data_IF_986006858529
#
_entry.id   IF_986006858529
#
_cell.length_a   1.000
_cell.length_b   1.000
_cell.length_c   1.000
_cell.angle_alpha   90.00
_cell.angle_beta   90.00
_cell.angle_gamma   90.00
#
_symmetry.space_group_name_H-M   'P 1'
#
loop_
_entity.id
_entity.type
_entity.pdbx_description
1 polymer ?
#
# COMPACT_ATOMS: atom_id res chain seq x y z
N UNK A 1 11.98 8.05 -21.76
CA UNK A 1 11.23 7.53 -20.56
C UNK A 1 10.38 8.43 -19.71
N UNK A 2 9.36 7.85 -19.01
CA UNK A 2 8.64 8.58 -18.04
C UNK A 2 8.82 8.37 -16.53
N UNK A 3 8.97 9.47 -15.85
CA UNK A 3 9.97 9.62 -15.15
C UNK A 3 8.70 8.71 -13.49
N UNK A 4 9.46 7.73 -13.05
CA UNK A 4 8.47 7.12 -12.03
C UNK A 4 7.53 7.86 -11.02
N UNK A 5 6.37 7.30 -10.69
CA UNK A 5 5.98 7.98 -9.32
C UNK A 5 6.95 8.02 -8.09
N UNK A 6 7.19 6.97 -7.49
CA UNK A 6 7.86 6.84 -6.70
C UNK A 6 9.65 5.69 -7.00
N UNK A 7 10.07 6.30 -6.59
CA UNK A 7 12.14 5.65 -6.74
C UNK A 7 12.52 5.99 -5.31
N UNK A 8 13.18 4.54 -5.16
CA UNK A 8 13.68 4.50 -4.08
C UNK A 8 15.05 4.04 -4.24
N UNK A 9 16.22 4.80 -3.49
CA UNK A 9 17.59 4.17 -3.51
C UNK A 9 18.14 3.94 -2.81
N UNK A 10 18.74 2.74 -2.11
CA UNK A 10 19.91 2.51 -1.35
C UNK A 10 19.31 2.98 0.35
N UNK A 11 18.10 2.52 0.44
CA UNK A 11 17.13 2.94 1.45
C UNK A 11 17.34 2.11 2.66
N UNK A 12 18.43 2.13 4.08
CA UNK A 12 18.72 1.80 4.81
C UNK A 12 17.62 1.95 5.92
N UNK A 13 17.20 1.18 7.12
CA UNK A 13 16.80 1.50 8.14
C UNK A 13 16.76 1.07 9.28
N UNK A 14 17.09 1.32 10.13
CA UNK A 14 17.54 0.80 11.50
C UNK A 14 16.74 1.11 12.86
N UNK A 15 16.39 0.43 13.42
CA UNK A 15 15.83 0.39 14.79
C UNK A 15 16.59 0.39 15.95
N UNK A 16 17.27 1.34 16.99
CA UNK A 16 18.47 1.52 17.59
C UNK A 16 19.93 0.97 16.77
N UNK A 17 19.97 -0.14 17.08
CA UNK A 17 21.32 -0.90 16.74
C UNK A 17 20.69 -1.69 15.91
N UNK A 18 19.49 -2.32 15.83
CA UNK A 18 18.96 -3.67 14.34
C UNK A 18 18.80 -2.72 13.41
N UNK A 19 19.47 -3.09 12.43
CA UNK A 19 18.97 -2.67 11.09
C UNK A 19 17.97 -3.53 10.64
N UNK A 20 16.83 -2.82 9.26
CA UNK A 20 15.75 -3.71 9.24
C UNK A 20 15.52 -3.59 7.81
N UNK A 21 16.71 -2.76 7.38
CA UNK A 21 16.48 -2.76 5.67
C UNK A 21 17.88 -2.22 4.92
N UNK A 22 18.78 -2.94 4.26
CA UNK A 22 20.20 -3.01 4.05
C UNK A 22 20.39 -2.47 2.54
N UNK A 23 20.07 -1.14 2.04
CA UNK A 23 19.86 -0.73 0.82
C UNK A 23 18.90 -1.03 0.34
N UNK A 24 17.73 -1.27 0.29
CA UNK A 24 16.67 -1.58 -0.50
C UNK A 24 16.43 -0.22 -1.42
N UNK A 25 16.33 -0.66 -2.69
CA UNK A 25 15.86 -0.03 -3.85
C UNK A 25 15.13 -0.35 -4.56
N UNK A 26 13.51 -0.05 -4.78
CA UNK A 26 12.37 0.23 -5.72
C UNK A 26 12.05 1.09 -6.47
N UNK A 27 11.40 0.97 -7.68
CA UNK A 27 10.29 1.74 -8.52
C UNK A 27 9.29 1.56 -8.63
N UNK A 28 8.40 2.21 -8.77
CA UNK A 28 6.80 2.55 -9.34
C UNK A 28 6.40 3.48 -9.99
N UNK A 29 6.41 2.57 -11.24
CA UNK A 29 5.80 3.80 -12.48
C UNK A 29 4.29 4.12 -12.35
N UNK A 30 4.02 5.40 -13.54
CA UNK A 30 2.28 5.81 -13.05
C UNK A 30 1.87 4.50 -13.35
N UNK A 31 0.41 4.28 -13.05
CA UNK A 31 -0.88 3.70 -13.54
C UNK A 31 0.01 1.96 -13.42
N UNK A 32 0.82 1.82 -12.63
CA UNK A 32 1.77 0.57 -12.16
C UNK A 32 1.36 -0.56 -10.76
N UNK A 33 1.10 -1.20 -10.54
CA UNK A 33 1.17 -2.22 -9.50
C UNK A 33 2.16 -2.74 -9.37
N UNK A 34 2.89 -2.41 -8.63
CA UNK A 34 4.40 -3.10 -7.90
C UNK A 34 3.92 -3.82 -6.10
N UNK A 35 4.78 -4.88 -6.56
CA UNK A 35 4.92 -5.67 -4.89
C UNK A 35 6.00 -5.97 -4.73
N UNK A 36 6.03 -5.89 -3.17
CA UNK A 36 7.22 -6.85 -2.25
C UNK A 36 6.61 -7.47 -1.72
N UNK A 37 7.12 -9.00 -1.73
CA UNK A 37 6.72 -9.83 -0.98
C UNK A 37 7.80 -10.90 -0.24
N UNK A 38 7.19 -10.78 0.89
CA UNK A 38 8.37 -11.77 1.89
C UNK A 38 7.74 -12.03 3.04
N UNK A 39 8.50 -12.74 3.89
CA UNK A 39 7.99 -13.82 5.17
C UNK A 39 7.48 -12.29 6.17
N UNK A 40 6.91 -13.04 7.34
CA UNK A 40 6.89 -11.92 8.76
C UNK A 40 8.56 -11.32 9.16
N UNK A 41 8.77 -9.95 9.06
CA UNK A 41 10.10 -9.58 9.78
C UNK A 41 10.79 -8.99 8.48
N UNK A 42 10.55 -9.56 7.46
CA UNK A 42 11.49 -9.08 6.34
C UNK A 42 12.02 -7.67 5.68
N UNK A 43 10.77 -7.02 6.93
CA UNK A 43 11.29 -5.27 6.61
C UNK A 43 9.80 -4.35 5.56
N UNK A 44 9.09 -5.36 4.91
CA UNK A 44 8.21 -5.05 4.30
C UNK A 44 7.41 -3.31 4.58
N UNK A 45 6.71 -3.51 6.11
CA UNK A 45 6.30 -2.52 6.96
C UNK A 45 7.13 -1.45 7.08
N UNK A 46 8.28 -1.56 7.54
CA UNK A 46 9.48 -0.83 7.89
C UNK A 46 9.67 0.09 6.58
N UNK A 47 9.63 -0.32 5.18
CA UNK A 47 10.08 -0.14 4.15
C UNK A 47 8.73 1.20 3.65
N UNK A 48 7.66 0.71 3.87
CA UNK A 48 6.45 1.77 3.68
C UNK A 48 6.69 2.76 4.33
N UNK A 49 6.54 2.29 5.80
CA UNK A 49 7.07 3.76 6.94
C UNK A 49 7.76 4.69 6.58
N UNK A 50 9.16 3.99 6.04
CA UNK A 50 10.28 5.20 5.52
C UNK A 50 9.35 5.66 4.44
N UNK A 51 9.66 5.19 3.50
CA UNK A 51 8.38 5.91 2.55
C UNK A 51 7.70 6.92 2.73
N UNK A 52 6.66 6.87 3.59
CA UNK A 52 5.96 7.74 4.12
C UNK A 52 5.94 8.64 4.98
N UNK A 53 7.29 8.58 5.65
CA UNK A 53 7.80 9.14 6.51
C UNK A 53 7.45 9.27 7.94
N UNK A 54 6.85 8.04 8.11
CA UNK A 54 5.71 7.52 9.58
C UNK A 54 7.07 6.53 10.21
N UNK A 55 8.26 7.02 10.72
CA UNK A 55 9.13 6.17 11.23
C UNK A 55 8.91 6.53 12.84
N UNK A 56 9.03 5.43 13.40
CA UNK A 56 8.99 6.13 15.04
C UNK A 56 10.35 6.47 15.51
N UNK A 57 10.04 7.50 16.44
CA UNK A 57 11.61 8.22 16.97
C UNK A 57 12.69 7.43 17.41
N UNK A 58 12.75 6.01 17.40
CA UNK A 58 13.82 5.59 17.50
C UNK A 58 14.36 5.14 16.30
N UNK A 59 13.43 5.17 15.12
CA UNK A 59 14.37 4.57 13.84
C UNK A 59 15.11 6.04 13.22
N UNK A 60 16.13 5.61 12.32
CA UNK A 60 16.90 6.15 11.31
C UNK A 60 16.92 5.58 9.93
N UNK A 61 16.63 6.58 9.00
CA UNK A 61 16.50 6.16 7.34
C UNK A 61 18.08 7.24 6.97
N UNK A 62 18.70 6.04 6.23
CA UNK A 62 19.33 6.85 4.89
C UNK A 62 18.85 6.10 3.89
N UNK A 63 19.61 6.59 2.84
CA UNK A 63 19.34 6.91 1.32
C UNK A 63 18.58 7.96 0.74
N UNK A 64 17.62 7.89 -0.82
CA UNK A 64 16.61 8.60 -1.17
C UNK A 64 15.47 7.58 -1.48
N UNK A 65 14.52 8.87 -1.13
CA UNK A 65 13.10 8.69 -1.76
C UNK A 65 12.32 9.85 -2.42
N UNK A 66 12.05 9.75 -3.37
CA UNK A 66 12.06 10.28 -4.37
C UNK A 66 10.69 10.33 -4.78
N UNK A 67 9.78 11.33 -4.97
CA UNK A 67 8.43 11.21 -5.80
C UNK A 67 8.16 12.10 -6.54
N UNK A 68 8.08 11.82 -7.68
CA UNK A 68 7.92 12.05 -8.80
C UNK A 68 9.24 13.05 -9.43
N UNK A 69 10.40 12.66 -9.11
CA UNK A 69 11.87 13.10 -8.86
C UNK A 69 12.06 14.06 -8.40
N UNK A 70 10.91 14.88 -7.19
CA UNK A 70 10.98 15.34 -5.33
C UNK A 70 11.94 14.15 -4.68
N UNK A 71 13.26 14.91 -4.26
CA UNK A 71 13.44 14.28 -2.69
C UNK A 71 12.64 14.55 -1.50
N UNK A 72 11.84 13.43 -1.21
CA UNK A 72 11.03 13.93 -0.13
C UNK A 72 11.39 13.99 1.33
N UNK A 73 12.89 13.22 1.43
CA UNK A 73 13.33 12.91 2.95
C UNK A 73 13.16 14.21 3.87
N UNK A 74 13.12 15.13 3.49
CA UNK A 74 12.80 16.71 4.29
C UNK A 74 11.42 16.89 4.62
N UNK A 75 10.96 16.23 4.26
CA UNK A 75 9.04 16.46 3.63
C UNK A 75 8.59 15.40 5.16
N UNK A 76 7.95 16.46 6.23
CA UNK A 76 6.87 15.77 6.93
C UNK A 76 6.11 14.85 6.62
N UNK A 77 5.79 14.14 6.92
CA UNK A 77 3.76 13.04 6.67
C UNK A 77 3.06 14.11 6.10
N UNK A 78 2.52 14.93 6.58
CA UNK A 78 1.51 15.94 5.97
C UNK A 78 1.64 16.35 4.64
N UNK A 79 3.32 16.77 4.21
CA UNK A 79 3.38 17.61 3.36
C UNK A 79 3.56 16.27 2.33
N UNK A 80 4.05 15.10 2.73
CA UNK A 80 3.91 13.64 1.64
C UNK A 80 2.60 13.58 1.08
N UNK A 81 1.94 13.43 1.95
CA UNK A 81 -0.24 13.21 2.03
C UNK A 81 -0.18 14.34 1.05
N UNK A 82 0.50 15.72 1.59
CA UNK A 82 -0.33 16.53 0.33
C UNK A 82 0.19 16.38 -0.97
N UNK A 83 1.25 16.16 -1.16
CA UNK A 83 1.85 15.78 -2.74
C UNK A 83 1.65 14.50 -3.20
N UNK A 84 0.65 13.97 -2.52
CA UNK A 84 -0.37 12.75 -3.48
C UNK A 84 0.51 11.57 -2.34
N UNK A 85 0.86 11.44 -1.83
CA UNK A 85 1.44 9.68 -1.03
C UNK A 85 0.37 9.54 -0.29
N UNK A 86 -0.71 8.40 -0.22
CA UNK A 86 -1.23 7.82 0.90
C UNK A 86 -0.53 6.71 1.15
N UNK A 87 -0.65 6.32 2.41
CA UNK A 87 -0.47 4.53 3.16
C UNK A 87 -1.55 4.36 3.71
N UNK A 88 -2.13 2.65 3.36
CA UNK A 88 -2.79 2.35 4.42
C UNK A 88 -2.24 1.14 5.07
N UNK A 89 -2.13 1.57 6.68
CA UNK A 89 -1.21 0.82 7.32
C UNK A 89 -2.08 -0.77 7.36
N UNK A 90 -1.55 -1.74 7.96
CA UNK A 90 -1.72 -3.30 8.40
C UNK A 90 -2.82 -3.25 9.61
N UNK A 91 -2.87 -2.29 10.42
CA UNK A 91 -4.13 -1.54 11.65
C UNK A 91 -5.60 -1.13 10.93
N UNK A 92 -5.39 -0.41 9.70
CA UNK A 92 -6.40 0.01 9.02
C UNK A 92 -6.60 1.61 10.01
N UNK A 93 -6.38 1.67 10.94
CA UNK A 93 -6.45 2.86 11.52
C UNK A 93 -7.97 3.52 12.00
N UNK A 94 -8.82 2.92 11.80
CA UNK A 94 -10.31 3.51 11.66
C UNK A 94 -10.45 4.48 12.76
N UNK A 95 -11.21 5.57 13.30
CA UNK A 95 -11.77 5.77 14.13
C UNK A 95 -13.31 5.05 14.03
N UNK A 96 -13.34 4.34 15.05
CA UNK A 96 -14.31 3.06 15.01
C UNK A 96 -15.47 3.55 15.92
N UNK A 97 -15.64 4.82 16.65
CA UNK A 97 -17.24 5.40 17.08
C UNK A 97 -17.60 6.25 15.81
N UNK A 98 -16.86 6.49 14.97
CA UNK A 98 -17.33 7.64 13.69
C UNK A 98 -17.75 6.60 12.87
N UNK A 99 -19.09 7.08 11.99
CA UNK A 99 -19.73 6.63 10.91
C UNK A 99 -18.42 7.03 9.72
N UNK A 100 -18.92 5.83 9.14
CA UNK A 100 -17.96 5.06 7.71
C UNK A 100 -17.96 6.32 7.01
N UNK A 101 -18.84 7.17 6.46
CA UNK A 101 -18.94 8.56 6.12
C UNK A 101 -18.07 9.73 6.56
N UNK A 102 -18.03 9.60 7.61
CA UNK A 102 -17.33 10.73 8.57
C UNK A 102 -15.66 10.15 8.32
N UNK A 103 -15.12 8.77 8.46
CA UNK A 103 -14.37 8.04 8.19
C UNK A 103 -13.76 8.33 6.68
N UNK A 104 -14.42 8.13 5.87
CA UNK A 104 -14.30 8.46 4.67
C UNK A 104 -13.91 10.11 4.31
N UNK A 105 -14.96 11.19 5.13
CA UNK A 105 -14.38 12.38 4.64
C UNK A 105 -13.20 12.85 5.44
N UNK A 106 -12.58 12.33 6.03
CA UNK A 106 -11.39 12.61 6.88
C UNK A 106 -10.36 12.36 5.84
N UNK A 107 -10.44 11.61 5.27
CA UNK A 107 -8.91 11.39 3.99
C UNK A 107 -9.00 12.93 2.84
N UNK A 108 -10.19 13.91 2.97
CA UNK A 108 -10.01 14.54 2.12
C UNK A 108 -9.81 16.08 2.95
N UNK A 109 -9.23 16.03 4.29
CA UNK A 109 -8.60 16.93 5.01
C UNK A 109 -7.90 17.97 4.01
N UNK A 110 -6.78 17.11 3.42
CA UNK A 110 -5.52 18.03 2.57
C UNK A 110 -6.33 18.63 1.65
N UNK A 111 -6.80 18.43 1.12
CA UNK A 111 -7.52 18.63 -0.29
C UNK A 111 -8.65 20.15 0.29
N UNK A 112 -9.25 19.72 1.22
CA UNK A 112 -10.05 20.59 2.15
C UNK A 112 -9.59 21.97 2.39
N UNK A 113 -8.10 22.21 2.92
CA UNK A 113 -7.67 22.75 3.74
C UNK A 113 -6.91 23.90 2.07
N UNK A 114 -6.48 23.12 1.09
CA UNK A 114 -6.53 23.73 -0.19
C UNK A 114 -7.78 24.25 -0.85
N UNK A 115 -8.79 24.35 -0.39
CA UNK A 115 -9.97 24.94 -0.84
C UNK A 115 -10.99 23.95 -1.75
N UNK A 116 -10.42 22.99 -2.27
CA UNK A 116 -11.23 22.43 -2.98
C UNK A 116 -12.71 21.55 -2.10
N UNK A 117 -13.50 21.78 -2.94
CA UNK A 117 -14.90 21.98 -2.91
C UNK A 117 -15.63 20.41 -3.50
N UNK A 118 -14.97 20.05 -3.94
CA UNK A 118 -15.33 18.55 -4.82
C UNK A 118 -15.18 17.37 -4.19
N UNK A 119 -14.89 17.03 -2.83
CA UNK A 119 -15.44 15.77 -1.67
C UNK A 119 -16.00 15.54 -1.88
N UNK A 120 -17.93 15.70 -2.48
CA UNK A 120 -18.79 15.43 -2.62
C UNK A 120 -18.81 14.05 -4.01
N UNK A 121 -18.50 14.83 -4.97
CA UNK A 121 -18.32 14.01 -6.04
C UNK A 121 -16.53 13.11 -6.13
N UNK A 122 -15.47 13.10 -5.03
CA UNK A 122 -15.04 12.02 -5.09
C UNK A 122 -15.60 11.10 -4.01
N UNK A 123 -16.12 11.80 -3.22
CA UNK A 123 -17.06 10.45 -2.38
C UNK A 123 -18.00 9.26 -2.94
N UNK A 124 -18.67 10.18 -4.25
CA UNK A 124 -19.68 9.05 -4.90
C UNK A 124 -18.40 8.12 -5.54
N UNK A 125 -17.49 8.32 -5.97
CA UNK A 125 -16.43 7.62 -7.02
C UNK A 125 -15.98 6.30 -5.79
N UNK A 126 -15.96 6.97 -4.52
CA UNK A 126 -15.32 5.98 -3.48
C UNK A 126 -17.06 4.75 -3.21
N UNK A 127 -17.46 5.27 -3.29
CA UNK A 127 -18.67 4.56 -3.34
C UNK A 127 -19.22 3.73 -4.44
N UNK A 128 -18.70 4.00 -5.73
CA UNK A 128 -18.94 3.09 -7.36
C UNK A 128 -18.14 2.24 -6.83
N UNK A 129 -16.84 2.24 -5.68
CA UNK A 129 -16.03 1.41 -6.02
C UNK A 129 -16.40 0.40 -5.08
N UNK A 130 -16.81 1.37 -4.12
CA UNK A 130 -17.54 -0.13 -2.54
C UNK A 130 -18.52 0.09 -2.41
N UNK A 131 -19.68 -0.31 -3.34
CA UNK A 131 -21.27 -0.15 -2.79
C UNK A 131 -21.29 -0.06 -1.32
N UNK A 132 -20.91 -1.11 -1.05
CA UNK A 132 -21.47 -1.47 0.19
C UNK A 132 -20.79 -0.78 1.62
N UNK A 133 -20.21 0.30 1.27
CA UNK A 133 -19.55 1.83 2.08
C UNK A 133 -20.71 2.55 1.55
N UNK A 134 -21.65 2.69 0.98
CA UNK A 134 -22.84 3.48 0.60
C UNK A 134 -24.07 3.09 1.15
N UNK A 135 -24.31 1.59 1.23
CA UNK A 135 -25.29 1.35 2.08
C UNK A 135 -25.17 1.43 3.67
N UNK A 136 -23.95 1.44 4.28
CA UNK A 136 -23.63 1.67 5.72
C UNK A 136 -23.12 2.63 5.91
N UNK A 137 -23.11 3.65 5.02
CA UNK A 137 -22.64 5.12 5.23
C UNK A 137 -22.86 5.76 6.60
N UNK A 138 -23.80 5.65 7.30
CA UNK A 138 -24.41 6.11 8.74
C UNK A 138 -23.61 5.11 9.67
N UNK A 139 -23.26 3.94 9.62
CA UNK A 139 -22.75 2.89 10.30
C UNK A 139 -21.57 3.17 11.15
N UNK A 140 -21.20 2.83 12.31
CA UNK A 140 -20.00 3.15 12.95
C UNK A 140 -19.30 2.06 12.56
N UNK A 141 -17.87 3.02 11.92
CA UNK A 141 -16.90 1.94 11.26
C UNK A 141 -16.27 0.81 12.30
N UNK A 142 -16.38 1.08 13.69
CA UNK A 142 -16.10 -0.29 14.81
C UNK A 142 -16.80 -1.39 14.77
N UNK A 143 -18.37 -1.45 14.39
CA UNK A 143 -19.28 -2.07 14.15
C UNK A 143 -19.26 -3.05 12.88
N UNK A 144 -17.95 -2.80 12.11
CA UNK A 144 -18.30 -3.13 10.61
C UNK A 144 -17.28 -4.88 10.57
N UNK A 145 -17.64 -5.47 10.24
CA UNK A 145 -16.80 -6.41 9.56
C UNK A 145 -15.12 -6.00 8.77
N UNK A 146 -14.06 -7.30 8.84
CA UNK A 146 -12.72 -6.77 8.99
C UNK A 146 -12.99 -6.51 7.20
N UNK A 147 -13.07 -6.84 6.86
CA UNK A 147 -13.54 -6.53 5.01
C UNK A 147 -13.93 -5.39 4.63
N UNK A 148 -15.25 -5.00 5.89
CA UNK A 148 -15.63 -3.86 5.26
C UNK A 148 -14.59 -2.79 6.10
N UNK A 149 -14.07 -2.76 6.96
CA UNK A 149 -13.14 -2.11 7.51
C UNK A 149 -11.83 -1.91 6.83
N UNK A 150 -11.78 -3.02 5.73
CA UNK A 150 -10.41 -2.55 4.82
C UNK A 150 -11.06 -1.98 4.02
N UNK A 151 -12.28 -1.86 3.30
CA UNK A 151 -12.58 -1.01 2.24
C UNK A 151 -12.94 0.33 3.01
N UNK A 152 -13.49 0.76 4.28
CA UNK A 152 -13.54 1.91 4.50
C UNK A 152 -11.61 2.63 4.13
N UNK A 153 -11.06 1.97 5.00
CA UNK A 153 -9.61 1.93 5.05
C UNK A 153 -8.99 2.37 3.60
N UNK A 154 -8.92 1.58 2.43
CA UNK A 154 -8.72 2.43 1.22
C UNK A 154 -9.44 3.20 0.92
N UNK A 155 -11.01 3.18 0.56
CA UNK A 155 -11.73 4.50 0.64
C UNK A 155 -11.59 5.72 0.96
N UNK A 156 -11.00 6.10 2.11
CA UNK A 156 -10.28 6.61 2.91
C UNK A 156 -9.01 7.72 2.48
N UNK A 157 -8.37 6.44 2.14
CA UNK A 157 -7.28 6.90 1.33
C UNK A 157 -6.90 7.67 0.22
N UNK A 158 -8.69 6.79 -0.97
CA UNK A 158 -8.92 7.55 -1.92
C UNK A 158 -9.58 8.73 -1.76
N UNK A 159 -10.19 9.22 -0.69
CA UNK A 159 -10.09 10.45 -0.85
C UNK A 159 -9.38 11.49 -1.15
N UNK A 160 -8.11 11.58 -0.73
CA UNK A 160 -6.90 12.29 -0.85
C UNK A 160 -6.50 12.23 -2.07
N UNK A 161 -7.43 11.63 -3.46
CA UNK A 161 -6.92 11.53 -4.95
C UNK A 161 -4.94 11.17 -4.60
N UNK A 162 -4.52 10.27 -4.35
CA UNK A 162 -3.42 10.26 -4.23
C UNK A 162 -2.74 9.56 -5.18
N UNK A 163 -1.98 10.20 -5.85
CA UNK A 163 -1.17 9.85 -7.35
C UNK A 163 -0.49 8.23 -7.17
N UNK A 164 0.30 7.98 -5.45
CA UNK A 164 0.39 6.57 -4.77
C UNK A 164 -0.09 6.44 -3.77
N UNK A 165 -0.68 4.94 -4.32
CA UNK A 165 -1.44 4.26 -3.28
C UNK A 165 -0.38 3.67 -2.39
N UNK A 166 -0.31 3.46 -0.98
CA UNK A 166 0.78 2.24 -0.55
C UNK A 166 -0.24 1.56 0.15
N UNK A 167 -0.53 -0.13 0.61
CA UNK A 167 -1.35 -0.62 1.34
C UNK A 167 -0.53 -1.68 1.47
N UNK A 168 -0.42 -2.09 3.02
CA UNK A 168 0.20 -2.63 4.36
C UNK A 168 -0.61 -3.77 4.43
N UNK A 169 -0.16 -5.20 3.95
CA UNK A 169 -0.65 -6.21 4.06
C UNK A 169 -2.53 -6.37 4.13
N UNK A 170 -3.08 -5.66 2.85
CA UNK A 170 -4.31 -5.39 3.05
C UNK A 170 -5.59 -6.59 2.82
N UNK A 171 -4.71 -7.79 2.47
CA UNK A 171 -5.35 -9.15 2.46
C UNK A 171 -5.27 -9.44 4.21
N UNK A 172 -4.78 -9.22 5.18
CA UNK A 172 -4.23 -10.23 6.46
C UNK A 172 -5.39 -10.15 7.08
N UNK A 173 -5.70 -10.82 7.60
CA UNK A 173 -7.09 -11.67 8.30
C UNK A 173 -8.35 -11.90 8.20
N UNK A 174 -8.40 -11.70 6.20
CA UNK A 174 -9.93 -11.19 5.68
C UNK A 174 -10.28 -12.83 4.61
N UNK A 175 -11.63 -12.91 4.43
CA UNK A 175 -11.69 -14.35 3.81
C UNK A 175 -11.58 -14.33 2.89
N UNK A 176 -11.39 -15.29 2.04
CA UNK A 176 -11.16 -15.68 0.52
C UNK A 176 -11.42 -14.82 -0.38
N UNK A 177 -12.79 -14.60 -0.39
CA UNK A 177 -13.62 -13.84 -0.88
C UNK A 177 -13.87 -12.69 -0.99
N UNK A 178 -13.53 -11.92 0.42
CA UNK A 178 -12.86 -10.46 0.31
C UNK A 178 -12.02 -10.28 -0.17
N UNK A 179 -10.69 -10.70 0.10
CA UNK A 179 -9.40 -11.00 -0.64
C UNK A 179 -9.20 -10.71 -1.64
N UNK A 180 -10.07 -11.55 -2.22
CA UNK A 180 -11.03 -11.41 -4.09
C UNK A 180 -11.12 -10.07 -4.70
N UNK A 181 -12.03 -9.85 -3.57
CA UNK A 181 -12.59 -8.04 -3.97
C UNK A 181 -11.64 -7.24 -3.96
N UNK A 182 -11.00 -7.11 -2.54
CA UNK A 182 -10.02 -6.13 -2.61
C UNK A 182 -9.06 -6.04 -3.82
N UNK A 183 -8.17 -7.22 -3.71
CA UNK A 183 -7.61 -7.19 -5.15
C UNK A 183 -8.41 -6.70 -6.43
N UNK A 184 -9.36 -6.81 -7.13
CA UNK A 184 -10.03 -6.65 -7.92
C UNK A 184 -10.26 -5.19 -7.91
N UNK A 185 -10.26 -4.30 -6.82
CA UNK A 185 -10.13 -2.70 -6.68
C UNK A 185 -9.27 -2.42 -6.71
N UNK A 186 -8.33 -3.30 -6.25
CA UNK A 186 -6.33 -2.45 -6.63
C UNK A 186 -6.33 -2.98 -8.06
N UNK A 187 -6.60 -3.39 -8.75
CA UNK A 187 -6.31 -3.92 -10.24
C UNK A 187 -7.47 -2.82 -10.81
N UNK A 188 -8.49 -2.40 -10.44
CA UNK A 188 -9.47 -1.62 -11.08
C UNK A 188 -8.11 -0.09 -10.71
N UNK A 189 -8.48 0.39 -9.69
CA UNK A 189 -7.28 1.45 -9.22
C UNK A 189 -6.31 1.89 -10.31
N UNK A 190 -5.39 0.58 -10.58
CA UNK A 190 -4.67 0.95 -11.55
C UNK A 190 -4.86 1.58 -12.63
N UNK A 191 -6.32 1.05 -13.21
CA UNK A 191 -6.37 1.64 -14.49
C UNK A 191 -7.03 3.30 -14.60
N UNK A 192 -7.39 3.46 -13.13
CA UNK A 192 -7.70 5.12 -13.34
C UNK A 192 -5.87 5.98 -13.37
N UNK A 193 -4.99 5.09 -13.30
CA UNK A 193 -3.48 5.83 -13.53
C UNK A 193 -3.10 5.81 -11.67
N UNK A 194 -3.75 6.02 -10.94
CA UNK A 194 -2.96 5.67 -9.45
C UNK A 194 -1.66 4.35 -9.96
N UNK A 195 -0.52 4.94 -9.20
CA UNK A 195 0.53 4.26 -8.78
C UNK A 195 0.46 3.39 -7.21
N UNK A 196 0.85 2.19 -7.58
CA UNK A 196 0.42 1.06 -5.83
C UNK A 196 1.87 0.84 -5.79
N UNK A 197 1.76 0.89 -4.57
CA UNK A 197 2.91 -0.33 -3.99
C UNK A 197 2.38 -1.06 -2.61
N UNK A 198 2.45 -2.24 -2.88
CA UNK A 198 1.68 -3.10 -2.31
C UNK A 198 2.56 -4.15 -1.61
N UNK A 199 2.59 -4.22 -0.14
CA UNK A 199 3.27 -5.43 0.40
C UNK A 199 2.44 -6.30 0.90
N UNK A 200 2.59 -7.78 1.05
CA UNK A 200 2.16 -8.80 1.19
C UNK A 200 2.78 -10.10 1.62
N UNK A 201 2.43 -10.68 2.26
CA UNK A 201 2.19 -12.05 3.08
C UNK A 201 1.73 -12.54 1.82
N UNK A 202 0.98 -12.78 1.35
CA UNK A 202 -0.41 -13.29 0.43
C UNK A 202 0.37 -13.64 -0.80
N UNK A 203 1.79 -14.11 -1.18
CA UNK A 203 2.56 -13.56 -2.54
C UNK A 203 2.02 -14.43 -3.48
N UNK A 204 0.95 -14.70 -3.59
CA UNK A 204 0.29 -15.83 -5.06
C UNK A 204 -0.55 -14.58 -5.21
N UNK A 205 -1.64 -14.58 -4.60
CA UNK A 205 -2.83 -12.87 -4.76
C UNK A 205 -1.84 -11.83 -5.16
N UNK A 206 -0.65 -11.20 -4.50
CA UNK A 206 -0.27 -10.06 -5.21
C UNK A 206 0.78 -10.07 -6.19
N UNK A 207 1.51 -11.54 -6.51
CA UNK A 207 1.70 -11.58 -7.70
C UNK A 207 0.74 -11.91 -8.92
N UNK A 208 -0.31 -12.30 -8.97
CA UNK A 208 -1.62 -12.29 -10.26
C UNK A 208 -1.97 -10.58 -10.10
N UNK A 209 -2.48 -9.90 -9.25
CA UNK A 209 -2.66 -8.56 -9.04
C UNK A 209 -1.16 -7.35 -9.98
N UNK A 210 -0.12 -8.03 -9.65
CA UNK A 210 0.87 -7.04 -9.84
C UNK A 210 1.60 -7.20 -11.12
N UNK A 211 2.22 -5.88 -11.76
CA UNK A 211 3.09 -5.48 -13.04
C UNK A 211 4.20 -6.08 -12.72
N UNK A 212 5.09 -5.70 -11.33
CA UNK A 212 6.47 -5.85 -11.17
C UNK A 212 6.17 -6.44 -10.03
N UNK A 213 7.27 -7.06 -9.35
CA UNK A 213 7.89 -7.46 -7.60
C UNK A 213 9.03 -7.64 -7.50
N UNK A 214 9.48 -7.04 -6.16
CA UNK A 214 10.36 -7.53 -5.08
C UNK A 214 10.36 -8.51 -4.53
N UNK A 215 11.17 -9.02 -3.93
CA UNK A 215 11.33 -10.32 -2.84
C UNK A 215 12.07 -9.68 -1.82
N UNK A 216 12.12 -9.66 -0.65
CA UNK A 216 12.14 -9.18 0.53
C UNK A 216 12.45 -10.16 1.77
N UNK A 217 13.60 -10.30 2.09
CA UNK A 217 14.24 -11.30 2.47
C UNK A 217 15.17 -10.55 3.73
N UNK A 218 14.77 -10.64 5.30
CA UNK A 218 15.83 -9.69 6.21
C UNK A 218 15.97 -9.15 6.04
N UNK A 219 15.48 -8.10 5.29
CA UNK A 219 16.27 -6.29 4.99
C UNK A 219 16.73 -6.40 3.43
N UNK A 220 16.80 -7.47 3.07
CA UNK A 220 17.28 -7.39 1.72
C UNK A 220 16.37 -7.72 0.41
N UNK A 221 16.76 -6.92 -0.83
CA UNK A 221 16.36 -7.30 -1.57
C UNK A 221 16.82 -8.52 -2.72
N UNK A 222 16.08 -9.72 -2.67
CA UNK A 222 16.89 -10.78 -3.27
C UNK A 222 16.28 -11.19 -4.45
N UNK A 223 15.24 -11.02 -4.89
CA UNK A 223 14.45 -11.12 -6.51
C UNK A 223 13.72 -9.94 -6.59
N UNK A 224 13.90 -9.53 -7.88
CA UNK A 224 12.87 -8.86 -8.66
C UNK A 224 12.73 -9.32 -10.48
N UNK A 225 11.81 -8.60 -10.76
CA UNK A 225 11.16 -8.94 -12.00
C UNK A 225 10.13 -8.72 -12.20
N UNK A 226 9.10 -8.87 -13.46
CA UNK A 226 7.98 -8.92 -13.82
C UNK A 226 7.08 -9.79 -13.16
N UNK A 227 6.33 -9.37 -12.31
CA UNK A 227 5.34 -10.30 -11.43
C UNK A 227 4.83 -12.02 -12.08
N UNK A 228 4.68 -11.64 -13.13
CA UNK A 228 4.40 -13.02 -14.61
C UNK A 228 5.78 -14.19 -14.41
N UNK A 229 6.81 -13.41 -14.68
CA UNK A 229 7.72 -14.46 -13.98
C UNK A 229 8.34 -14.92 -12.78
N UNK A 230 8.20 -13.93 -11.73
CA UNK A 230 8.71 -14.34 -10.09
C UNK A 230 7.79 -15.32 -10.07
N UNK A 231 6.01 -15.49 -10.30
CA UNK A 231 5.14 -16.67 -10.10
C UNK A 231 5.22 -17.42 -10.56
N UNK A 232 6.32 -17.65 -11.67
CA UNK A 232 6.74 -19.32 -12.20
C UNK A 232 8.08 -19.33 -11.57
N UNK A 233 9.33 -18.43 -10.87
CA UNK A 233 10.10 -19.10 -10.73
C UNK A 233 9.89 -19.99 -9.70
N UNK A 234 10.56 -21.15 -9.76
CA UNK A 234 10.91 -22.46 -8.82
C UNK A 234 11.12 -22.02 -7.39
N UNK A 235 12.16 -20.98 -7.36
CA UNK A 235 12.58 -20.51 -5.77
C UNK A 235 11.12 -19.94 -5.13
N UNK A 236 10.92 -19.01 -6.01
CA UNK A 236 9.75 -18.57 -5.38
C UNK A 236 8.21 -19.35 -5.41
N UNK A 237 7.58 -20.28 -6.04
CA UNK A 237 6.87 -21.56 -5.89
C UNK A 237 7.31 -22.03 -4.38
N UNK A 238 8.66 -22.59 -4.43
CA UNK A 238 8.83 -23.32 -3.36
C UNK A 238 9.00 -22.71 -1.56
N UNK A 239 9.22 -21.72 -2.18
CA UNK A 239 9.03 -20.65 -0.56
C UNK A 239 7.93 -19.76 -0.23
N UNK A 240 7.55 -19.44 -1.23
CA UNK A 240 6.32 -18.60 -1.11
C UNK A 240 5.26 -18.74 -1.64
N UNK A 241 5.28 -19.79 -2.40
CA UNK A 241 3.97 -20.42 -3.15
C UNK A 241 3.08 -21.71 -2.42
N UNK A 242 4.19 -22.28 -1.28
CA UNK A 242 3.44 -23.47 -0.72
C UNK A 242 3.13 -24.14 -1.98
N UNK A 243 3.75 -24.70 -2.65
CA UNK A 243 3.36 -25.71 -4.07
C UNK A 243 4.81 -26.88 -3.74
N UNK A 244 4.50 -27.56 -2.83
CA UNK A 244 5.55 -28.39 -2.23
C UNK A 244 4.89 -29.10 -3.77
N UNK A 245 6.33 -29.65 -4.55
CA UNK A 245 6.05 -30.86 -5.31
C UNK A 245 5.78 -31.94 -4.39
N UNK A 246 4.34 -32.70 -4.54
CA UNK A 246 3.88 -33.94 -4.09
C UNK A 246 4.77 -34.76 -5.12
N UNK A 247 5.79 -35.38 -4.37
CA UNK A 247 6.72 -36.49 -4.18
C UNK A 247 5.67 -37.36 -5.04
N UNK A 248 6.20 -37.66 -6.40
CA UNK A 248 5.95 -38.66 -7.14
C UNK A 248 6.54 -40.19 -7.01
#
# INVERSE_FOLDING_TARGET
MTTPVLEVKDLHVAYGKVEALHGASITVGAGQIVTVIGPNGAGKSTMLNAIAGALGANASAQGAVLLRGADVKAWPVEERVAQGMSLVPESRDLFTTMSVEDNLLLGSYTRYKRGEKDWRAQLDVVYDLFPRLRERRTQAAGTMSGGERQMVAVGRALMARPALLMLDEPSLGLAPLIVKEIFRIIVRLKETGVAILLVEQNARAALQAADYAYVLETGDVVMEGPAAQLANDPKVIETYLGLNKKSA
#
